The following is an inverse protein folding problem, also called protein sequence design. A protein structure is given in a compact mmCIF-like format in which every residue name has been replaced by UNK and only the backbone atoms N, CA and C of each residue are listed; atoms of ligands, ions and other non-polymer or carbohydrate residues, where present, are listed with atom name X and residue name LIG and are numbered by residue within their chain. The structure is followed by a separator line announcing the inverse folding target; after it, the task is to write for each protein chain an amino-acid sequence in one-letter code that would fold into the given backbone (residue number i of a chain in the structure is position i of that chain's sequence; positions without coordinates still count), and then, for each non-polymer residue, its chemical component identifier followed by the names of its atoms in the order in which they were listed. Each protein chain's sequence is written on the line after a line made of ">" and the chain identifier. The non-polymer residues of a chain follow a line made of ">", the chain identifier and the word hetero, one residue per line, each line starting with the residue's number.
data_IF_788483449485
#
_entry.id   IF_788483449485
#
_cell.length_a   1.000
_cell.length_b   1.000
_cell.length_c   1.000
_cell.angle_alpha   90.00
_cell.angle_beta   90.00
_cell.angle_gamma   90.00
#
_symmetry.space_group_name_H-M   'P 1'
#
loop_
_entity.id
_entity.type
_entity.pdbx_description
1 polymer ?
#
# COMPACT_ATOMS: atom_id res chain seq x y z
N UNK A 1 -0.61 6.16 28.25
CA UNK A 1 0.69 6.77 29.76
C UNK A 1 1.74 7.90 28.86
N UNK A 2 2.97 7.43 27.61
CA UNK A 2 3.10 8.45 26.70
C UNK A 2 2.47 9.49 26.48
N UNK A 3 1.43 9.29 25.85
CA UNK A 3 0.96 9.99 24.56
C UNK A 3 -0.35 10.81 25.39
N UNK A 4 -0.56 10.27 26.81
CA UNK A 4 -1.51 11.44 27.89
C UNK A 4 -0.64 12.45 28.71
N UNK A 5 0.52 12.30 28.94
CA UNK A 5 1.27 13.19 29.90
C UNK A 5 2.50 14.40 29.34
N UNK A 6 2.47 13.73 27.88
CA UNK A 6 3.64 14.87 27.23
C UNK A 6 3.53 14.91 25.83
N UNK A 7 2.03 15.67 25.24
CA UNK A 7 1.97 15.89 24.46
C UNK A 7 2.79 16.46 23.27
N UNK A 8 3.90 16.64 23.94
CA UNK A 8 5.38 17.99 23.17
C UNK A 8 6.32 16.75 22.74
N UNK A 9 6.56 15.59 23.98
CA UNK A 9 7.84 14.54 23.45
C UNK A 9 7.34 13.73 22.15
N UNK A 10 7.47 14.16 20.76
CA UNK A 10 7.57 14.01 19.62
C UNK A 10 8.81 13.35 19.52
N UNK A 11 10.25 13.40 19.93
CA UNK A 11 11.09 12.88 20.09
C UNK A 11 10.95 11.67 20.43
N UNK A 12 10.36 11.02 21.82
CA UNK A 12 10.33 10.17 22.32
C UNK A 12 9.24 9.42 21.41
N UNK A 13 8.53 9.57 20.94
CA UNK A 13 7.51 8.94 20.35
C UNK A 13 7.98 7.93 18.78
N UNK A 14 8.87 9.46 18.24
CA UNK A 14 10.10 8.27 17.29
C UNK A 14 10.88 8.20 17.67
N UNK A 15 11.48 7.97 18.67
CA UNK A 15 12.46 6.76 19.34
C UNK A 15 11.88 5.47 19.51
N UNK A 16 10.52 5.27 19.99
CA UNK A 16 9.92 4.08 20.22
C UNK A 16 9.64 3.76 18.56
N UNK A 17 8.75 4.07 18.00
CA UNK A 17 8.66 4.01 17.01
C UNK A 17 10.22 3.35 15.74
N UNK A 18 11.16 3.72 15.86
CA UNK A 18 12.37 3.48 15.13
C UNK A 18 12.70 2.18 15.74
N UNK A 19 12.81 2.02 17.63
CA UNK A 19 12.87 0.89 18.30
C UNK A 19 11.88 -0.41 17.56
N UNK A 20 10.45 -0.32 16.97
CA UNK A 20 9.69 -0.94 16.60
C UNK A 20 9.72 -1.77 14.91
N UNK A 21 10.28 -0.41 14.59
CA UNK A 21 10.54 -0.90 13.25
C UNK A 21 12.14 -1.61 13.14
N UNK A 22 12.75 -1.05 13.58
CA UNK A 22 14.13 -2.13 14.06
C UNK A 22 13.66 -3.94 14.32
N UNK A 23 12.74 -3.87 15.12
CA UNK A 23 12.56 -5.20 15.64
C UNK A 23 11.08 -6.02 14.98
N UNK A 24 10.74 -4.92 14.55
CA UNK A 24 9.49 -5.81 13.90
C UNK A 24 9.74 -5.74 11.74
N UNK A 25 10.46 -5.06 11.42
CA UNK A 25 10.78 -4.75 9.95
C UNK A 25 12.17 -5.19 9.65
N UNK A 26 13.09 -5.01 10.06
CA UNK A 26 14.50 -5.00 9.85
C UNK A 26 15.14 -6.80 10.25
N UNK A 27 15.22 -7.24 9.14
CA UNK A 27 15.64 -8.64 9.11
C UNK A 27 17.57 -8.88 9.18
N UNK A 28 17.41 -7.65 9.64
CA UNK A 28 19.44 -7.83 9.55
C UNK A 28 20.20 -6.59 8.32
N UNK A 29 19.69 -6.41 7.40
CA UNK A 29 20.12 -5.78 6.45
C UNK A 29 19.15 -4.61 5.98
N UNK A 30 19.62 -3.22 5.91
CA UNK A 30 18.41 -2.10 5.08
C UNK A 30 18.01 -2.29 3.72
N UNK A 31 17.47 -1.39 3.36
CA UNK A 31 17.01 -1.91 2.06
C UNK A 31 17.86 -0.51 1.35
N UNK A 32 18.27 0.01 1.66
CA UNK A 32 19.36 1.18 1.21
C UNK A 32 20.57 0.87 1.30
N UNK A 33 21.73 -0.32 1.98
CA UNK A 33 22.40 -0.94 2.14
C UNK A 33 22.44 -2.09 0.72
N UNK A 34 21.05 -2.54 0.41
CA UNK A 34 21.31 -3.69 -0.56
C UNK A 34 20.96 -2.98 -1.74
N UNK A 35 20.44 -1.81 -1.78
CA UNK A 35 20.67 -1.33 -3.43
C UNK A 35 21.66 -0.69 -3.45
N UNK A 36 22.62 -0.22 -2.41
CA UNK A 36 23.96 0.23 -2.97
C UNK A 36 25.36 -1.26 -3.24
N UNK A 37 24.65 -2.09 -2.67
CA UNK A 37 25.79 -3.32 -2.91
C UNK A 37 24.98 -3.79 -4.27
N UNK A 38 24.01 -3.88 -4.68
CA UNK A 38 23.30 -4.48 -5.64
C UNK A 38 24.06 -3.36 -7.01
N UNK A 39 23.94 -2.02 -6.70
CA UNK A 39 24.54 -0.91 -7.45
C UNK A 39 25.81 -1.14 -7.94
N UNK A 40 26.85 -1.65 -6.81
CA UNK A 40 28.04 -1.92 -6.70
C UNK A 40 28.23 -3.42 -7.92
N UNK A 41 27.79 -4.01 -7.96
CA UNK A 41 27.24 -5.48 -7.81
C UNK A 41 27.14 -4.91 -9.44
N UNK A 42 26.25 -4.52 -10.08
CA UNK A 42 26.36 -4.02 -11.59
C UNK A 42 27.24 -3.59 -12.56
N UNK A 43 28.07 -2.62 -11.76
CA UNK A 43 29.45 -1.86 -12.12
C UNK A 43 30.67 -2.75 -12.57
N UNK A 44 30.63 -3.95 -10.91
CA UNK A 44 31.61 -4.70 -10.85
C UNK A 44 31.18 -5.28 -12.29
N UNK A 45 30.14 -5.87 -12.23
CA UNK A 45 29.74 -6.80 -13.46
C UNK A 45 30.13 -6.76 -14.73
N UNK A 46 29.36 -6.05 -15.03
CA UNK A 46 29.92 -4.64 -16.05
C UNK A 46 31.61 -5.00 -16.57
N UNK A 47 31.86 -4.11 -16.14
CA UNK A 47 33.86 -4.07 -16.10
C UNK A 47 34.45 -4.97 -16.46
N UNK A 48 34.33 -6.39 -15.81
CA UNK A 48 35.10 -7.55 -15.36
C UNK A 48 33.97 -8.60 -16.45
N UNK A 49 32.90 -8.19 -17.32
CA UNK A 49 32.17 -9.18 -18.42
C UNK A 49 33.20 -9.03 -20.03
N UNK A 50 33.90 -10.29 -19.59
CA UNK A 50 34.37 -10.73 -20.78
C UNK A 50 33.20 -11.50 -22.43
N UNK A 51 33.03 -10.72 -23.13
CA UNK A 51 32.53 -10.90 -24.19
C UNK A 51 32.96 -11.91 -25.16
N UNK A 52 34.01 -12.41 -25.32
CA UNK A 52 34.50 -13.29 -25.80
C UNK A 52 34.12 -15.00 -25.31
N UNK A 53 33.99 -14.98 -23.92
CA UNK A 53 33.87 -16.25 -23.57
C UNK A 53 32.57 -16.74 -22.97
N UNK A 54 31.54 -16.21 -23.90
CA UNK A 54 29.84 -16.39 -23.58
C UNK A 54 29.29 -16.06 -22.32
N UNK A 55 28.13 -16.04 -21.58
CA UNK A 55 27.21 -16.11 -20.51
C UNK A 55 27.68 -16.93 -19.22
N UNK A 56 27.38 -15.92 -18.18
CA UNK A 56 28.05 -16.48 -16.86
C UNK A 56 29.42 -17.45 -16.42
N UNK A 57 30.74 -16.87 -17.52
CA UNK A 57 31.63 -17.22 -16.84
C UNK A 57 32.50 -15.53 -16.53
N UNK A 58 32.36 -15.52 -14.99
CA UNK A 58 33.43 -14.34 -14.40
C UNK A 58 34.32 -14.77 -13.61
N UNK A 59 35.34 -13.79 -13.20
CA UNK A 59 36.06 -14.38 -12.21
C UNK A 59 35.17 -14.58 -10.77
N UNK A 60 36.01 -15.65 -10.06
CA UNK A 60 35.58 -15.88 -8.70
C UNK A 60 35.00 -14.42 -7.87
N UNK A 61 35.44 -13.60 -7.41
CA UNK A 61 35.16 -12.40 -6.59
C UNK A 61 33.73 -11.75 -7.30
N UNK A 62 33.71 -11.71 -8.71
CA UNK A 62 32.49 -11.47 -9.36
C UNK A 62 30.89 -12.21 -8.41
N UNK A 63 31.52 -13.91 -8.51
CA UNK A 63 30.63 -14.85 -8.17
C UNK A 63 30.48 -14.85 -6.53
N UNK A 64 31.00 -14.23 -5.84
CA UNK A 64 31.67 -14.04 -4.42
C UNK A 64 30.28 -12.97 -4.19
N UNK A 65 30.18 -11.65 -5.02
CA UNK A 65 29.90 -10.52 -4.87
C UNK A 65 28.55 -11.01 -5.07
N UNK A 66 28.18 -11.55 -6.40
CA UNK A 66 26.85 -11.91 -6.80
C UNK A 66 26.37 -12.80 -5.35
N UNK A 67 26.50 -13.45 -5.06
CA UNK A 67 25.66 -14.58 -4.00
C UNK A 67 26.15 -13.54 -2.43
N UNK A 68 26.92 -12.85 -2.35
CA UNK A 68 26.35 -11.88 -1.31
C UNK A 68 25.17 -10.86 -1.21
N UNK A 69 25.14 -10.38 -2.72
CA UNK A 69 23.95 -9.59 -2.74
C UNK A 69 22.37 -10.25 -2.73
N UNK A 70 22.90 -12.06 -3.63
CA UNK A 70 21.14 -12.54 -3.06
C UNK A 70 21.46 -13.23 -1.74
N UNK A 71 22.31 -12.92 -1.15
CA UNK A 71 21.64 -13.55 0.22
C UNK A 71 20.93 -12.55 0.97
N UNK A 72 21.69 -11.49 0.97
CA UNK A 72 21.30 -10.03 1.32
C UNK A 72 19.63 -9.71 1.04
N UNK A 73 19.46 -10.46 -0.71
CA UNK A 73 17.91 -10.12 -1.06
C UNK A 73 16.95 -11.16 -0.58
N UNK A 74 17.49 -12.11 -0.22
CA UNK A 74 16.88 -12.99 0.52
C UNK A 74 16.81 -13.11 2.16
N UNK A 75 17.15 -12.30 2.72
CA UNK A 75 16.94 -11.40 3.70
C UNK A 75 15.57 -10.60 4.01
N UNK A 76 15.88 -9.57 2.89
CA UNK A 76 14.64 -8.87 2.39
C UNK A 76 13.15 -9.79 1.87
N UNK A 77 13.49 -11.18 1.30
CA UNK A 77 11.93 -11.43 0.72
C UNK A 77 10.98 -11.56 1.51
N UNK A 78 11.33 -11.87 2.85
CA UNK A 78 10.47 -12.28 4.20
C UNK A 78 9.20 -10.74 4.35
N UNK A 79 8.05 -11.31 3.84
CA UNK A 79 7.04 -10.22 3.77
C UNK A 79 6.31 -11.02 5.80
N UNK A 80 6.50 -10.28 6.35
CA UNK A 80 6.10 -10.89 8.20
C UNK A 80 4.13 -10.81 7.87
N UNK A 81 3.96 -11.65 8.74
CA UNK A 81 1.93 -12.16 8.98
C UNK A 81 2.12 -10.42 10.09
N UNK A 82 1.49 -9.57 9.77
CA UNK A 82 0.78 -8.98 10.66
C UNK A 82 0.48 -9.28 11.47
N UNK A 83 0.75 -9.41 12.78
CA UNK A 83 0.38 -8.87 14.36
C UNK A 83 -0.43 -7.76 15.32
N UNK A 84 -1.24 -8.41 16.28
CA UNK A 84 -2.21 -7.88 17.16
C UNK A 84 -1.10 -6.56 17.15
N UNK A 85 0.11 -6.76 17.43
CA UNK A 85 0.87 -5.53 17.76
C UNK A 85 0.85 -4.71 17.39
N UNK A 86 1.44 -5.17 15.83
CA UNK A 86 1.40 -4.08 14.41
C UNK A 86 -0.16 -3.96 14.10
N UNK A 87 -0.74 -4.03 14.42
CA UNK A 87 -2.33 -3.19 13.77
C UNK A 87 -2.07 -2.01 14.69
N UNK A 88 -1.91 -2.18 16.42
CA UNK A 88 -2.13 -1.44 17.49
C UNK A 88 -0.90 -0.27 16.61
N UNK A 89 -0.09 -0.74 16.52
CA UNK A 89 1.56 0.53 15.91
C UNK A 89 0.50 1.04 14.84
N UNK A 90 0.05 0.14 13.97
CA UNK A 90 -0.33 0.97 12.28
C UNK A 90 -1.70 1.84 12.96
N UNK A 91 -2.37 1.83 14.13
CA UNK A 91 -3.88 2.45 14.53
C UNK A 91 -3.01 3.84 15.29
N UNK A 92 -1.91 3.52 16.12
CA UNK A 92 -1.23 4.29 16.83
C UNK A 92 -0.69 5.77 15.84
N UNK A 93 0.16 4.97 15.06
CA UNK A 93 0.58 6.39 14.01
C UNK A 93 -0.28 6.86 12.86
N UNK A 94 -1.79 6.08 12.70
CA UNK A 94 -2.39 7.11 12.23
C UNK A 94 -3.33 8.34 13.27
N UNK A 95 -3.11 7.89 14.34
CA UNK A 95 -3.49 8.53 14.87
C UNK A 95 -2.89 10.25 15.19
N UNK A 96 -1.47 10.13 15.18
CA UNK A 96 -0.16 11.31 15.30
C UNK A 96 -0.30 11.41 13.52
N UNK A 97 -0.79 10.76 12.55
CA UNK A 97 -1.04 11.29 11.10
C UNK A 97 -1.96 12.11 10.83
N UNK A 98 -2.97 12.28 11.79
CA UNK A 98 -4.55 13.46 11.53
C UNK A 98 -3.92 14.34 13.08
N UNK A 99 -2.82 14.60 13.87
CA UNK A 99 -2.72 15.18 14.66
C UNK A 99 -2.41 16.57 14.08
N UNK A 100 -2.75 17.25 15.43
CA UNK A 100 -3.25 19.08 14.98
C UNK A 100 -1.96 19.76 14.63
N UNK A 101 -0.69 19.20 15.09
CA UNK A 101 0.59 19.86 14.92
C UNK A 101 1.27 19.40 13.73
N UNK A 102 1.87 19.99 12.44
CA UNK A 102 1.97 19.37 10.89
C UNK A 102 3.30 18.96 11.05
N UNK A 103 4.64 19.23 12.18
CA UNK A 103 5.65 18.27 12.38
C UNK A 103 5.27 16.83 12.58
N UNK A 104 4.37 16.83 13.74
CA UNK A 104 4.33 15.35 14.11
C UNK A 104 3.53 14.57 13.00
N UNK A 105 2.70 15.15 12.29
CA UNK A 105 1.91 14.29 11.25
C UNK A 105 2.53 13.81 9.87
N UNK A 106 3.76 14.89 9.65
CA UNK A 106 4.73 14.52 8.33
C UNK A 106 5.67 13.36 9.12
N UNK A 107 6.35 13.45 10.24
CA UNK A 107 7.28 11.85 10.74
C UNK A 107 6.20 10.54 10.64
N UNK A 108 5.01 10.95 11.50
CA UNK A 108 3.90 10.06 11.81
C UNK A 108 3.97 9.45 9.98
N UNK A 109 3.61 10.15 9.03
CA UNK A 109 3.16 9.71 7.66
C UNK A 109 4.02 9.12 7.23
N UNK A 110 5.76 9.13 6.87
CA UNK A 110 6.08 8.49 6.53
C UNK A 110 6.68 7.31 7.64
N UNK A 111 6.72 7.47 8.78
CA UNK A 111 6.95 5.99 9.43
C UNK A 111 5.56 5.31 8.70
N UNK A 112 4.53 5.95 9.04
CA UNK A 112 3.21 4.93 8.40
C UNK A 112 3.36 4.33 7.16
N UNK A 113 3.76 4.91 5.86
CA UNK A 113 4.19 4.72 4.62
C UNK A 113 5.23 3.47 4.77
N UNK A 114 6.27 3.40 5.60
CA UNK A 114 7.23 2.27 5.84
C UNK A 114 6.37 1.47 5.93
N UNK A 115 5.62 1.34 7.54
CA UNK A 115 4.98 -0.07 7.62
C UNK A 115 3.64 -0.29 7.08
N UNK A 116 2.94 0.33 6.36
CA UNK A 116 2.24 0.14 5.12
C UNK A 116 2.13 -0.98 4.03
N UNK A 117 3.90 -0.53 3.57
CA UNK A 117 4.59 -1.20 2.45
C UNK A 117 5.12 -2.94 3.01
N UNK A 118 5.66 -2.78 4.17
CA UNK A 118 5.98 -3.86 5.08
C UNK A 118 4.55 -4.91 4.85
N UNK A 119 3.66 -4.29 4.96
CA UNK A 119 2.65 -5.30 5.52
C UNK A 119 0.92 -5.62 4.21
N UNK A 120 1.26 -6.24 3.65
CA UNK A 120 0.36 -6.61 2.81
C UNK A 120 -0.93 -6.56 3.04
N UNK A 121 -1.84 -5.83 2.38
CA UNK A 121 -3.38 -5.12 2.83
C UNK A 121 -3.50 -4.15 4.25
N UNK A 122 -2.32 -4.08 4.90
CA UNK A 122 -2.48 -3.62 5.83
C UNK A 122 -2.83 -1.97 6.25
N UNK A 123 -3.57 -0.94 4.74
CA UNK A 123 -4.20 -0.01 4.69
C UNK A 123 -5.87 -0.43 5.09
N UNK A 124 -6.22 -1.91 5.29
CA UNK A 124 -7.39 -2.16 6.10
C UNK A 124 -7.56 -1.95 7.29
N UNK A 125 -6.51 -1.54 7.76
CA UNK A 125 -6.69 -1.53 9.69
C UNK A 125 -7.04 0.08 9.39
N UNK A 126 -6.85 1.00 8.66
CA UNK A 126 -6.72 2.79 8.74
C UNK A 126 -8.08 3.08 7.85
N UNK A 127 -8.11 2.13 6.99
CA UNK A 127 -9.38 2.64 5.57
C UNK A 127 -10.64 3.53 6.10
N UNK A 128 -11.40 2.38 7.30
CA UNK A 128 -12.37 2.99 7.63
C UNK A 128 -12.48 3.65 8.64
N UNK A 129 -11.80 4.37 9.55
CA UNK A 129 -11.69 5.24 10.35
C UNK A 129 -10.71 6.91 9.27
N UNK A 130 -10.60 6.51 7.56
CA UNK A 130 -10.11 7.29 7.13
C UNK A 130 -11.84 7.50 6.43
N UNK A 131 -12.52 6.89 5.90
CA UNK A 131 -13.51 6.92 5.71
C UNK A 131 -14.92 7.76 6.46
N UNK A 132 -15.01 7.39 7.55
CA UNK A 132 -15.68 8.11 9.19
C UNK A 132 -15.25 9.26 8.86
N UNK A 133 -14.02 9.57 9.23
CA UNK A 133 -13.37 11.09 9.25
C UNK A 133 -13.44 12.25 7.88
N UNK A 134 -14.02 11.16 6.94
CA UNK A 134 -14.00 12.07 5.31
C UNK A 134 -15.58 12.29 5.30
N UNK A 135 -16.46 11.70 5.40
CA UNK A 135 -18.26 11.64 5.80
C UNK A 135 -18.42 12.63 6.43
N UNK A 136 -17.81 12.91 8.07
CA UNK A 136 -17.85 13.77 9.32
C UNK A 136 -17.49 14.75 8.94
N UNK A 137 -17.04 15.64 7.65
CA UNK A 137 -16.69 16.50 7.46
C UNK A 137 -16.80 17.72 7.89
N UNK A 138 -18.07 18.53 8.71
CA UNK A 138 -19.11 19.12 9.46
C UNK A 138 -18.76 19.15 10.66
N UNK A 139 -18.06 18.49 11.83
CA UNK A 139 -17.59 17.66 12.67
C UNK A 139 -16.32 17.39 12.69
N UNK A 140 -15.58 17.45 11.78
CA UNK A 140 -13.97 16.71 12.10
C UNK A 140 -13.02 18.31 11.95
N UNK A 141 -11.76 18.30 12.44
CA UNK A 141 -11.07 19.50 12.60
C UNK A 141 -10.38 19.58 11.47
N UNK A 142 -9.69 20.49 10.44
CA UNK A 142 -9.93 20.63 9.21
C UNK A 142 -8.25 19.94 8.90
N UNK A 143 -7.69 19.94 10.29
CA UNK A 143 -6.42 19.36 10.28
C UNK A 143 -6.30 18.12 10.54
N UNK A 144 -7.32 17.19 10.51
CA UNK A 144 -7.64 16.04 10.49
C UNK A 144 -7.98 15.53 8.99
N UNK A 145 -8.66 16.04 8.85
CA UNK A 145 -8.79 16.06 6.95
C UNK A 145 -7.60 16.51 6.42
N UNK A 146 -7.06 16.97 6.31
CA UNK A 146 -6.21 17.24 5.96
C UNK A 146 -4.79 16.18 6.15
N UNK A 147 -4.93 15.66 7.30
CA UNK A 147 -4.40 14.47 7.52
C UNK A 147 -4.54 13.16 6.63
N UNK A 148 -5.82 12.93 6.81
CA UNK A 148 -7.03 11.64 5.84
C UNK A 148 -6.06 12.02 4.62
N UNK A 149 -6.11 13.10 4.02
CA UNK A 149 -5.76 13.53 2.39
C UNK A 149 -4.53 13.28 2.02
N UNK A 150 -3.60 13.64 3.04
CA UNK A 150 -1.94 13.47 2.91
C UNK A 150 -1.68 11.55 2.85
N UNK A 151 -2.65 10.90 3.43
CA UNK A 151 -2.24 9.33 3.88
C UNK A 151 -3.11 9.32 2.60
N UNK A 152 -3.90 9.66 2.04
CA UNK A 152 -4.51 8.62 0.79
C UNK A 152 -3.68 9.62 -0.12
N UNK A 153 -2.95 10.43 -0.47
CA UNK A 153 -2.34 10.98 -1.56
C UNK A 153 -0.74 10.10 -1.54
N UNK A 154 -0.21 9.95 -0.05
CA UNK A 154 0.44 8.70 0.36
C UNK A 154 2.09 8.88 -0.68
N UNK A 155 2.76 7.86 -1.14
CA UNK A 155 4.25 7.95 -1.58
C UNK A 155 3.85 7.16 -3.12
N UNK A 156 5.40 7.26 -3.46
CA UNK A 156 5.29 6.15 -4.93
C UNK A 156 5.24 4.88 -4.86
N UNK A 157 5.40 4.21 -3.50
CA UNK A 157 5.44 3.21 -2.92
C UNK A 157 3.92 2.40 -2.65
N UNK A 158 3.19 3.32 -1.84
CA UNK A 158 1.69 3.41 -1.49
C UNK A 158 0.55 4.44 -1.52
N UNK A 159 0.38 4.15 -2.38
CA UNK A 159 -1.19 5.10 -2.70
C UNK A 159 -2.66 3.94 -2.68
N UNK A 160 -3.26 4.54 -1.87
CA UNK A 160 -4.66 3.82 -1.45
C UNK A 160 -5.41 3.76 -2.09
N UNK A 161 -5.61 5.00 -2.91
CA UNK A 161 -7.31 5.20 -4.12
C UNK A 161 -6.55 4.24 -5.31
N UNK A 162 -5.79 4.19 -5.64
CA UNK A 162 -5.45 2.99 -7.12
C UNK A 162 -5.01 1.55 -6.39
N UNK A 163 -5.75 0.79 -5.11
CA UNK A 163 -5.31 0.10 -5.06
C UNK A 163 -6.67 -1.04 -5.63
N UNK A 164 -6.51 -2.19 -6.27
CA UNK A 164 -7.28 -3.51 -6.52
C UNK A 164 -8.31 -3.46 -6.07
N UNK A 165 -9.23 -3.27 -5.54
CA UNK A 165 -10.66 -3.44 -4.71
C UNK A 165 -11.88 -2.66 -4.96
N UNK A 166 -12.33 -2.87 -5.93
CA UNK A 166 -13.97 -2.87 -6.20
C UNK A 166 -14.61 -2.00 -4.84
N UNK A 167 -14.91 -2.97 -4.09
CA UNK A 167 -15.36 -2.93 -2.63
C UNK A 167 -14.70 -1.30 -1.64
N UNK A 168 -13.55 -1.52 -1.61
CA UNK A 168 -12.96 -0.23 -1.39
C UNK A 168 -12.79 1.57 -2.41
N UNK A 169 -12.75 1.19 -3.74
CA UNK A 169 -13.65 1.79 -4.38
C UNK A 169 -14.63 2.56 -4.06
N UNK A 170 -16.07 1.46 -4.38
CA UNK A 170 -17.10 1.69 -3.97
C UNK A 170 -17.37 3.03 -3.09
N UNK A 171 -16.46 2.96 -1.59
CA UNK A 171 -16.80 3.26 -0.44
C UNK A 171 -15.75 5.14 -0.77
N UNK A 172 -14.24 4.71 -1.12
CA UNK A 172 -13.87 5.70 -1.42
C UNK A 172 -13.42 6.55 -2.14
N UNK A 173 -14.56 6.35 -3.46
CA UNK A 173 -14.17 7.43 -4.63
C UNK A 173 -15.64 8.59 -4.30
N UNK A 174 -16.50 8.11 -4.09
CA UNK A 174 -17.44 9.14 -3.13
C UNK A 174 -17.54 9.71 -2.45
N UNK A 175 -16.61 9.32 -1.34
CA UNK A 175 -16.07 10.36 0.34
C UNK A 175 -15.53 11.25 -0.30
N UNK A 176 -14.44 10.60 -1.60
CA UNK A 176 -13.55 12.05 -2.09
C UNK A 176 -14.46 13.05 -2.70
N UNK A 177 -15.21 12.57 -3.12
CA UNK A 177 -15.93 13.37 -4.53
C UNK A 177 -16.66 14.83 -3.45
N UNK A 178 -17.33 13.99 -2.63
CA UNK A 178 -18.04 14.95 -1.56
C UNK A 178 -16.49 15.72 -0.68
N UNK A 179 -15.73 15.40 -0.21
CA UNK A 179 -15.04 15.99 0.51
C UNK A 179 -14.25 17.23 -0.24
N UNK A 180 -14.78 17.22 -1.84
CA UNK A 180 -14.20 18.27 -2.96
C UNK A 180 -14.59 20.02 -2.39
N UNK A 181 -15.95 19.56 -1.94
CA UNK A 181 -16.97 20.88 -1.28
C UNK A 181 -15.34 21.53 -0.34
N UNK A 182 -14.91 21.30 0.15
CA UNK A 182 -13.46 22.01 1.56
C UNK A 182 -13.63 23.19 0.94
N UNK A 183 -13.87 23.81 1.99
CA UNK A 183 -13.51 25.50 1.62
C UNK A 183 -12.24 26.04 1.28
N UNK A 184 -10.92 25.71 2.11
CA UNK A 184 -10.00 25.68 2.21
C UNK A 184 -9.07 25.59 0.74
N UNK A 185 -8.65 26.27 0.47
CA UNK A 185 -7.62 26.30 -0.98
C UNK A 185 -6.55 25.21 -0.44
N UNK A 186 -5.76 25.19 0.60
CA UNK A 186 -4.75 24.21 0.38
C UNK A 186 -5.28 22.24 0.70
N UNK A 187 -6.86 22.12 0.89
CA UNK A 187 -7.11 21.21 0.79
C UNK A 187 -8.02 20.54 -0.30
N UNK A 188 -8.65 21.73 -1.20
CA UNK A 188 -8.40 21.44 -2.74
C UNK A 188 -7.37 21.04 -3.45
N UNK A 189 -6.14 22.17 -3.49
CA UNK A 189 -4.61 21.53 -3.81
C UNK A 189 -4.47 19.86 -3.54
N UNK A 190 -4.39 19.64 -2.06
CA UNK A 190 -4.17 17.90 -2.03
C UNK A 190 -5.21 17.35 -3.04
N UNK A 191 -6.56 17.74 -2.89
CA UNK A 191 -7.26 17.35 -3.98
C UNK A 191 -7.32 16.74 -4.99
N UNK A 192 -6.62 17.70 -5.86
CA UNK A 192 -6.41 18.06 -7.40
C UNK A 192 -4.76 17.36 -7.65
N UNK A 193 -4.05 17.09 -6.40
CA UNK A 193 -2.75 16.60 -6.47
C UNK A 193 -3.41 14.60 -6.45
N UNK A 194 -4.15 14.10 -5.51
CA UNK A 194 -4.98 13.04 -5.44
C UNK A 194 -5.47 12.35 -6.95
N UNK A 195 -6.45 13.09 -7.30
CA UNK A 195 -6.97 13.11 -8.85
C UNK A 195 -6.42 13.04 -10.01
N UNK A 196 -5.07 14.21 -9.77
CA UNK A 196 -3.72 13.72 -10.85
C UNK A 196 -3.30 12.56 -10.86
N UNK A 197 -2.67 12.29 -9.47
CA UNK A 197 -1.91 11.08 -9.38
C UNK A 197 -2.87 9.47 -9.95
N UNK A 198 -3.98 9.59 -9.28
CA UNK A 198 -5.09 8.78 -9.56
C UNK A 198 -5.34 8.34 -10.89
N UNK A 199 -5.35 9.86 -12.19
CA UNK A 199 -5.35 9.19 -13.45
C UNK A 199 -4.20 9.26 -14.16
N UNK A 200 -2.73 9.14 -13.60
CA UNK A 200 -1.38 8.78 -14.33
C UNK A 200 -1.29 7.36 -13.29
N UNK A 201 -1.47 6.81 -12.31
CA UNK A 201 -1.25 5.73 -11.63
C UNK A 201 -2.53 4.32 -11.71
N UNK A 202 -3.87 4.64 -11.89
CA UNK A 202 -4.72 4.16 -12.07
C UNK A 202 -4.63 2.87 -13.08
N UNK A 203 -4.42 2.16 -12.57
CA UNK A 203 -5.01 1.01 -13.85
C UNK A 203 -6.28 0.00 -13.37
N UNK A 204 -7.17 0.05 -14.40
CA UNK A 204 -8.40 -0.66 -13.87
C UNK A 204 -8.71 -1.96 -13.40
N UNK A 205 -9.18 -1.92 -12.60
CA UNK A 205 -9.20 -3.84 -11.70
C UNK A 205 -10.23 -4.05 -12.67
N UNK A 206 -9.90 -5.53 -13.24
CA UNK A 206 -10.75 -6.66 -13.90
C UNK A 206 -11.86 -6.44 -12.68
N UNK A 207 -13.31 -6.63 -13.84
CA UNK A 207 -14.79 -7.15 -12.94
C UNK A 207 -14.77 -8.47 -12.93
N UNK A 208 -14.74 -8.68 -13.77
CA UNK A 208 -14.92 -10.47 -14.21
C UNK A 208 -13.31 -11.03 -14.47
N UNK A 209 -13.40 -11.55 -13.25
CA UNK A 209 -12.01 -12.88 -13.59
C UNK A 209 -12.51 -13.93 -14.28
N UNK A 210 -12.01 -14.55 -15.28
CA UNK A 210 -12.38 -16.08 -15.67
C UNK A 210 -10.77 -16.68 -16.31
N UNK A 211 -10.92 -18.05 -16.34
CA UNK A 211 -9.91 -18.61 -16.24
C UNK A 211 -9.97 -19.83 -17.79
N UNK A 212 -8.93 -19.51 -18.48
CA UNK A 212 -9.44 -20.83 -19.11
C UNK A 212 -9.09 -22.08 -19.32
N UNK A 213 -9.70 -23.35 -19.77
CA UNK A 213 -9.35 -24.83 -19.71
C UNK A 213 -7.88 -25.03 -19.35
N UNK A 214 -7.24 -24.18 -20.39
CA UNK A 214 -5.80 -24.71 -21.03
C UNK A 214 -4.94 -24.39 -19.77
N UNK A 215 -5.45 -23.25 -19.18
CA UNK A 215 -4.39 -22.62 -18.39
C UNK A 215 -4.83 -23.66 -16.93
N UNK A 216 -5.95 -23.89 -17.13
CA UNK A 216 -6.38 -25.24 -15.92
C UNK A 216 -5.83 -26.32 -15.65
N UNK A 217 -5.54 -27.01 -17.22
CA UNK A 217 -4.88 -28.14 -17.62
C UNK A 217 -3.30 -28.20 -17.29
N UNK A 218 -2.60 -27.10 -17.97
CA UNK A 218 -1.44 -27.05 -17.77
C UNK A 218 -0.74 -26.48 -16.04
N UNK A 219 -1.76 -25.99 -15.15
CA UNK A 219 -1.83 -25.86 -13.77
C UNK A 219 -1.75 -26.79 -12.98
N UNK A 220 -2.80 -28.22 -13.17
CA UNK A 220 -2.96 -29.56 -12.75
C UNK A 220 -1.40 -30.64 -13.19
N UNK A 221 -0.80 -30.14 -14.22
CA UNK A 221 0.15 -30.75 -14.49
C UNK A 221 1.35 -30.51 -13.87
N UNK A 222 1.44 -28.53 -13.40
CA UNK A 222 2.86 -28.05 -13.17
C UNK A 222 2.97 -28.33 -11.65
N UNK A 223 1.66 -28.56 -11.09
CA UNK A 223 1.77 -28.34 -9.40
C UNK A 223 1.48 -29.64 -8.89
N UNK A 224 -0.01 -30.07 -8.75
CA UNK A 224 -0.32 -31.55 -8.50
C UNK A 224 -2.11 -31.38 -8.52
N UNK A 225 -2.51 -32.54 -9.25
CA UNK A 225 -4.03 -32.76 -9.72
C UNK A 225 -4.79 -32.79 -8.15
N UNK A 226 -5.55 -31.52 -8.42
CA UNK A 226 -6.69 -31.09 -7.36
C UNK A 226 -7.73 -32.27 -7.47
N UNK A 227 -8.64 -32.35 -6.05
CA UNK A 227 -9.78 -33.18 -6.27
C UNK A 227 -10.83 -32.25 -7.00
N UNK A 228 -11.65 -32.91 -7.51
CA UNK A 228 -12.93 -32.16 -8.27
C UNK A 228 -13.35 -31.54 -7.56
N UNK A 229 -13.72 -31.88 -5.98
CA UNK A 229 -14.61 -31.21 -5.21
C UNK A 229 -13.68 -29.62 -4.74
N UNK A 230 -12.60 -29.33 -4.88
CA UNK A 230 -12.16 -28.32 -4.49
C UNK A 230 -11.79 -27.49 -5.48
N UNK A 231 -11.90 -27.92 -6.68
CA UNK A 231 -11.72 -26.83 -8.13
C UNK A 231 -13.45 -26.60 -8.11
N UNK A 232 -14.40 -26.86 -7.40
CA UNK A 232 -16.13 -26.65 -7.79
C UNK A 232 -16.11 -25.60 -7.03
N UNK A 233 -15.78 -25.71 -5.41
CA UNK A 233 -15.54 -24.89 -4.34
C UNK A 233 -14.76 -23.50 -5.07
N UNK A 234 -13.74 -23.71 -5.31
CA UNK A 234 -12.86 -22.39 -5.71
C UNK A 234 -13.61 -21.47 -6.82
N UNK A 235 -14.28 -22.46 -7.48
CA UNK A 235 -15.16 -21.89 -9.22
C UNK A 235 -15.92 -21.01 -8.28
N UNK A 236 -16.86 -21.98 -7.22
CA UNK A 236 -18.31 -21.03 -6.79
C UNK A 236 -17.47 -19.75 -6.25
N UNK A 237 -16.49 -19.72 -5.04
CA UNK A 237 -15.85 -18.41 -4.69
C UNK A 237 -15.68 -17.38 -5.46
N UNK A 238 -14.75 -17.54 -7.09
CA UNK A 238 -14.49 -16.96 -8.12
C UNK A 238 -15.62 -16.30 -8.53
N UNK A 239 -17.17 -17.10 -8.58
CA UNK A 239 -18.46 -16.47 -9.69
C UNK A 239 -18.82 -15.29 -8.30
N UNK A 240 -18.90 -16.06 -6.68
CA UNK A 240 -19.43 -15.14 -5.50
C UNK A 240 -18.31 -13.47 -5.73
N UNK A 241 -17.27 -13.82 -5.93
CA UNK A 241 -16.43 -12.89 -6.09
C UNK A 241 -16.84 -11.56 -7.56
N UNK A 242 -16.89 -12.58 -8.68
CA UNK A 242 -17.12 -11.83 -9.56
C UNK A 242 -18.64 -10.40 -9.55
N UNK A 243 -19.54 -11.28 -9.01
CA UNK A 243 -20.56 -11.01 -8.21
C UNK A 243 -20.63 -9.67 -7.62
N UNK A 244 -20.01 -10.00 -6.92
CA UNK A 244 -19.89 -8.87 -6.03
C UNK A 244 -18.75 -7.84 -6.18
N UNK A 245 -17.75 -7.82 -7.31
CA UNK A 245 -17.41 -6.84 -7.78
C UNK A 245 -18.24 -6.15 -9.32
N UNK A 246 -19.27 -6.70 -9.81
CA UNK A 246 -20.04 -5.96 -10.59
C UNK A 246 -21.11 -5.60 -9.67
N UNK A 247 -21.54 -6.22 -8.55
CA UNK A 247 -22.31 -5.08 -7.54
C UNK A 247 -21.60 -3.77 -7.09
N UNK A 248 -20.39 -4.07 -6.68
CA UNK A 248 -19.80 -2.96 -6.31
C UNK A 248 -19.13 -1.81 -7.09
N UNK A 249 -19.21 -2.21 -8.46
CA UNK A 249 -18.90 -1.47 -9.71
C UNK A 249 -20.21 -0.95 -9.77
N UNK A 250 -21.61 -1.29 -9.86
CA UNK A 250 -22.63 -1.01 -10.40
C UNK A 250 -23.17 0.56 -9.16
N UNK A 251 -23.09 -0.09 -8.02
CA UNK A 251 -23.24 1.15 -6.76
C UNK A 251 -22.36 1.70 -6.82
N UNK A 252 -20.95 1.62 -7.33
CA UNK A 252 -20.13 2.74 -7.43
C UNK A 252 -20.26 3.78 -8.61
N UNK A 253 -20.95 3.73 -9.81
CA UNK A 253 -21.23 3.84 -11.05
C UNK A 253 -22.82 4.93 -10.74
N UNK A 254 -23.29 4.25 -9.82
CA UNK A 254 -25.30 4.91 -9.31
C UNK A 254 -24.86 6.05 -8.37
N UNK A 255 -23.82 5.99 -7.54
CA UNK A 255 -23.40 7.09 -6.97
C UNK A 255 -22.81 7.92 -6.78
N UNK A 256 -22.03 8.15 -8.34
CA UNK A 256 -21.15 9.11 -8.62
C UNK A 256 -22.32 9.60 -9.70
N UNK A 257 -23.35 8.81 -10.16
CA UNK A 257 -24.26 9.32 -11.28
C UNK A 257 -25.59 10.15 -10.22
N UNK A 258 -25.53 9.58 -8.86
CA UNK A 258 -26.53 10.19 -7.97
C UNK A 258 -25.79 11.82 -7.69
N UNK A 259 -24.56 11.90 -7.43
CA UNK A 259 -23.74 13.35 -6.82
C UNK A 259 -24.38 14.36 -7.90
N UNK A 260 -24.04 13.83 -9.58
CA UNK A 260 -24.08 14.74 -10.68
C UNK A 260 -25.88 15.81 -10.91
N UNK A 261 -26.66 14.88 -9.81
CA UNK A 261 -27.80 15.21 -10.33
C UNK A 261 -28.38 15.96 -8.47
N UNK A 262 -27.94 15.37 -7.85
CA UNK A 262 -28.08 16.23 -6.37
C UNK A 262 -27.23 17.73 -5.94
N UNK A 263 -26.54 18.21 -7.26
CA UNK A 263 -26.15 19.62 -7.22
C UNK A 263 -27.18 20.43 -8.17
N UNK A 264 -27.67 21.20 -7.90
CA UNK A 264 -28.44 22.21 -8.65
C UNK A 264 -27.83 23.18 -8.88
N UNK A 265 -27.17 23.35 -10.32
CA UNK A 265 -26.27 24.33 -11.14
C UNK A 265 -26.86 26.00 -10.41
#
# INVERSE_FOLDING_TARGET
>A
VLVENHSDDASSIKIALKIYSLTSIYFGVFEQDIDELYKDFQIIKYLYKNKLFGKRKHPRFVIIKRIEVQLELLSISNFPSLTDIDRQVILKLFELSIHRYSEVRCNAQVDLFYILRCYLFSYQVIIDHILELLDNSDGANHDQIKGCLYILLGNDLVFIPAQYSWTLLEKLWPSLTRTMHATKTSTQELLDCIMDKLCKQFDTPAIIEDINDKSVKAAIELWRPLETNELISRDQMREARNQANIQSYNNLMETLNSLFYNHPL
#
